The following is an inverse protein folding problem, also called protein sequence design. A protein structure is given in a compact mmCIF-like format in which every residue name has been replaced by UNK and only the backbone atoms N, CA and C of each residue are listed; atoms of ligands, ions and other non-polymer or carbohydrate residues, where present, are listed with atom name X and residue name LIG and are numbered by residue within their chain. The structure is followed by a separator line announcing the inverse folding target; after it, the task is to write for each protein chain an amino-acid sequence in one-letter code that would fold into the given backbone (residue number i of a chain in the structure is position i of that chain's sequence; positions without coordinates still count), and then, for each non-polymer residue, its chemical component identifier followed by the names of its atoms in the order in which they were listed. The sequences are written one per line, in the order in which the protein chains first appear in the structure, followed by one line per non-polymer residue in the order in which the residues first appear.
data_IF_574533314628
#
_entry.id   IF_574533314628
#
_cell.length_a   1.000
_cell.length_b   1.000
_cell.length_c   1.000
_cell.angle_alpha   90.00
_cell.angle_beta   90.00
_cell.angle_gamma   90.00
#
_symmetry.space_group_name_H-M   'P 1'
#
loop_
_entity.id
_entity.type
_entity.pdbx_description
1 polymer ?
#
# COMPACT_ATOMS: atom_id res chain seq x y z
N UNK A 1 7.48 -19.00 0.79
CA UNK A 1 6.74 -18.08 0.32
C UNK A 1 5.62 -17.46 0.85
N UNK A 2 5.33 -16.21 0.75
CA UNK A 2 3.82 -15.98 1.14
C UNK A 2 3.36 -15.16 0.26
N UNK A 3 2.03 -15.09 0.12
CA UNK A 3 1.37 -14.48 -1.41
C UNK A 3 0.87 -13.15 -0.54
N UNK A 4 0.98 -12.32 -1.53
CA UNK A 4 0.78 -11.02 -1.82
C UNK A 4 0.06 -10.02 -2.82
N UNK A 5 -0.58 -9.27 -2.57
CA UNK A 5 -0.97 -8.39 -3.57
C UNK A 5 -1.54 -6.84 -2.99
N UNK A 6 -0.80 -6.00 -4.39
CA UNK A 6 -0.68 -4.64 -4.25
C UNK A 6 -2.02 -3.83 -4.81
N UNK A 7 -2.25 -2.83 -3.86
CA UNK A 7 -3.33 -1.42 -4.22
C UNK A 7 -2.87 -0.51 -4.40
N UNK A 8 -2.87 0.05 -5.14
CA UNK A 8 -2.39 1.44 -5.90
C UNK A 8 -3.67 2.27 -5.23
N UNK A 9 -3.27 3.66 -4.66
CA UNK A 9 -4.84 4.79 -3.96
C UNK A 9 -4.66 5.10 -5.48
N UNK A 10 -6.24 5.24 -6.02
CA UNK A 10 -6.39 6.43 -7.51
C UNK A 10 -5.69 7.33 -7.02
N UNK A 11 -5.70 8.05 -8.18
CA UNK A 11 -5.01 9.28 -8.82
C UNK A 11 -5.82 10.84 -7.99
N UNK A 12 -7.23 10.28 -7.89
CA UNK A 12 -7.86 11.56 -6.76
C UNK A 12 -7.60 11.87 -5.77
N UNK A 13 -7.26 10.66 -4.99
CA UNK A 13 -6.80 10.37 -3.71
C UNK A 13 -5.07 10.73 -3.20
N UNK A 14 -4.65 10.57 -3.90
CA UNK A 14 -3.31 10.59 -3.83
C UNK A 14 -2.25 11.38 -2.99
N UNK A 15 -3.11 12.90 -3.20
CA UNK A 15 -2.47 13.64 -2.35
C UNK A 15 -3.23 13.85 -1.02
N UNK A 16 -4.15 13.44 -0.57
CA UNK A 16 -4.79 13.20 0.59
C UNK A 16 -4.09 12.09 1.31
N UNK A 17 -3.60 11.24 0.65
CA UNK A 17 -3.00 9.37 1.17
C UNK A 17 -1.31 10.09 1.60
N UNK A 18 -0.69 10.60 0.39
CA UNK A 18 0.69 10.82 0.79
C UNK A 18 0.83 12.11 2.07
N UNK A 19 -0.33 13.21 2.34
CA UNK A 19 -0.02 13.61 3.39
C UNK A 19 -0.25 13.36 4.53
N UNK A 20 -1.54 12.38 4.88
CA UNK A 20 -1.64 11.31 5.83
C UNK A 20 -0.76 10.31 6.63
N UNK A 21 -0.17 9.79 5.68
CA UNK A 21 1.33 9.01 5.61
C UNK A 21 2.58 9.17 5.87
N UNK A 22 2.53 10.56 5.34
CA UNK A 22 3.77 10.83 5.60
C UNK A 22 3.85 12.39 6.86
N UNK A 23 3.12 12.71 7.32
CA UNK A 23 3.07 13.98 8.18
C UNK A 23 3.02 13.07 9.62
N UNK A 24 2.54 12.08 9.71
CA UNK A 24 2.51 10.86 10.90
C UNK A 24 3.49 9.56 11.06
N UNK A 25 4.09 9.69 11.98
CA UNK A 25 4.71 8.28 12.66
C UNK A 25 3.93 7.31 12.87
N UNK A 26 2.62 7.37 13.38
CA UNK A 26 1.72 6.45 13.73
C UNK A 26 0.07 7.23 12.99
N UNK A 27 -0.30 6.30 12.43
CA UNK A 27 -1.40 6.89 12.02
C UNK A 27 -2.45 6.09 13.29
N UNK A 28 -3.37 7.79 13.53
CA UNK A 28 -4.86 7.78 14.19
C UNK A 28 -5.83 6.47 13.38
N UNK A 29 -5.43 5.33 14.00
CA UNK A 29 -6.78 4.59 12.92
C UNK A 29 -8.56 4.69 13.35
N UNK A 30 -8.40 5.17 14.78
CA UNK A 30 -10.04 6.17 15.01
C UNK A 30 -10.54 6.87 14.53
N UNK A 31 -9.07 8.29 14.48
CA UNK A 31 -10.14 9.29 13.73
C UNK A 31 -9.37 9.32 11.65
N UNK A 32 -7.78 8.70 11.32
CA UNK A 32 -7.76 8.68 10.28
C UNK A 32 -7.79 7.75 9.58
N UNK A 33 -8.89 6.64 9.82
CA UNK A 33 -8.90 4.98 9.41
C UNK A 33 -10.42 5.55 8.68
N UNK A 34 -11.19 6.23 9.10
CA UNK A 34 -12.53 7.24 8.31
C UNK A 34 -11.90 7.73 7.05
N UNK A 35 -10.80 8.53 7.11
CA UNK A 35 -10.47 9.20 5.72
C UNK A 35 -10.20 7.90 4.80
N UNK A 36 -9.11 7.21 5.23
CA UNK A 36 -8.47 5.81 4.64
C UNK A 36 -9.69 5.16 4.16
N UNK A 37 -10.82 4.57 4.64
CA UNK A 37 -11.84 3.86 4.18
C UNK A 37 -12.82 4.53 3.06
N UNK A 38 -12.43 6.08 3.05
CA UNK A 38 -12.99 7.04 1.69
C UNK A 38 -12.36 7.48 0.46
N UNK A 39 -11.24 6.54 0.70
CA UNK A 39 -9.93 6.46 -0.68
C UNK A 39 -10.40 5.26 -1.69
N UNK A 40 -9.96 5.58 -2.77
CA UNK A 40 -10.20 4.46 -3.63
C UNK A 40 -8.96 3.95 -3.52
N UNK A 41 -9.06 2.21 -4.06
CA UNK A 41 -8.03 1.43 -4.29
C UNK A 41 -8.38 0.56 -5.48
N UNK A 42 -7.19 0.62 -6.37
CA UNK A 42 -7.29 -0.61 -7.56
C UNK A 42 -6.02 -1.58 -7.17
N UNK A 43 -6.25 -2.94 -7.62
CA UNK A 43 -5.45 -4.22 -7.52
C UNK A 43 -4.88 -4.17 -8.70
N UNK A 44 -3.35 -4.06 -8.64
CA UNK A 44 -2.72 -3.97 -9.99
C UNK A 44 -1.40 -5.05 -9.94
N UNK A 45 -1.42 -5.66 -9.05
CA UNK A 45 -0.22 -6.93 -8.87
C UNK A 45 -0.38 -8.09 -7.59
N UNK A 46 -0.07 -9.52 -7.81
CA UNK A 46 -0.33 -10.34 -6.96
C UNK A 46 0.87 -10.94 -7.22
N UNK A 47 1.06 -11.81 -5.91
CA UNK A 47 2.30 -12.58 -6.31
C UNK A 47 2.61 -12.78 -4.99
N UNK A 48 4.19 -13.60 -4.88
CA UNK A 48 4.54 -14.41 -3.44
C UNK A 48 6.21 -13.98 -3.85
N UNK A 49 6.31 -13.42 -1.88
CA UNK A 49 7.52 -13.06 -1.98
C UNK A 49 7.79 -13.49 -0.28
N UNK A 50 8.57 -13.43 -0.22
CA UNK A 50 9.75 -13.71 1.70
C UNK A 50 9.38 -12.36 2.91
N UNK A 51 8.92 -11.38 2.08
CA UNK A 51 8.78 -10.48 2.96
C UNK A 51 8.06 -9.33 2.26
N UNK A 52 7.69 -8.09 3.36
CA UNK A 52 6.95 -6.82 2.92
C UNK A 52 8.32 -6.37 1.95
N UNK A 53 9.28 -6.02 2.49
CA UNK A 53 10.74 -5.92 2.07
C UNK A 53 11.18 -5.84 0.48
N UNK A 54 10.32 -7.58 0.22
CA UNK A 54 10.91 -7.88 -0.80
C UNK A 54 9.63 -7.89 -1.73
N UNK A 55 8.63 -7.73 -1.41
CA UNK A 55 7.40 -7.12 -1.89
C UNK A 55 7.90 -5.77 -2.63
N UNK A 56 8.23 -4.55 -1.70
CA UNK A 56 8.58 -3.22 -1.78
C UNK A 56 9.34 -3.02 -3.12
N UNK A 57 10.58 -4.04 -3.09
CA UNK A 57 11.80 -3.86 -3.73
C UNK A 57 11.44 -4.42 -5.12
N UNK A 58 10.63 -5.13 -5.62
CA UNK A 58 9.76 -5.30 -6.65
C UNK A 58 9.20 -4.28 -7.69
N UNK A 59 8.46 -3.49 -6.58
CA UNK A 59 7.59 -2.47 -7.19
C UNK A 59 8.54 -1.01 -7.27
N UNK A 60 9.96 -1.55 -6.78
CA UNK A 60 10.74 -0.15 -6.46
C UNK A 60 11.52 0.34 -7.50
N UNK A 61 11.73 1.43 -7.24
CA UNK A 61 12.58 2.17 -8.77
C UNK A 61 13.72 1.27 -9.15
N UNK A 62 14.14 0.45 -8.60
CA UNK A 62 15.63 -0.86 -8.52
C UNK A 62 14.94 -1.52 -9.50
N UNK A 63 13.07 -2.16 -9.60
CA UNK A 63 12.96 -2.77 -11.13
C UNK A 63 12.11 -2.00 -12.05
N UNK A 64 12.64 -0.78 -11.93
CA UNK A 64 12.16 -0.26 -13.36
C UNK A 64 11.98 -1.12 -14.72
N UNK A 65 12.73 -2.11 -15.23
CA UNK A 65 12.34 -2.57 -16.02
C UNK A 65 11.51 -3.53 -16.36
N UNK A 66 11.36 -4.44 -14.97
CA UNK A 66 9.94 -5.16 -14.73
C UNK A 66 8.92 -3.88 -14.97
N UNK A 67 8.58 -2.98 -13.92
CA UNK A 67 7.77 -2.73 -14.19
C UNK A 67 6.96 -1.59 -15.55
N UNK A 68 8.03 -1.32 -16.57
CA UNK A 68 7.84 -0.74 -18.09
C UNK A 68 7.00 -2.36 -19.11
N UNK A 69 7.23 -3.35 -17.97
CA UNK A 69 6.90 -4.27 -19.15
C UNK A 69 5.16 -4.43 -18.65
N UNK A 70 4.87 -4.41 -17.81
CA UNK A 70 3.45 -4.10 -17.01
C UNK A 70 3.23 -2.85 -17.23
N UNK A 71 3.75 -1.94 -17.54
CA UNK A 71 3.19 -0.48 -17.51
C UNK A 71 2.93 0.02 -15.67
N UNK A 72 3.13 -0.66 -15.16
CA UNK A 72 3.05 0.15 -13.75
C UNK A 72 4.21 0.74 -12.96
N UNK A 73 3.63 2.00 -12.17
CA UNK A 73 4.15 2.91 -11.54
C UNK A 73 4.89 2.28 -10.37
N UNK A 74 5.54 3.12 -9.53
CA UNK A 74 6.07 2.62 -8.33
C UNK A 74 5.37 2.52 -7.38
N UNK A 75 5.89 1.63 -6.34
CA UNK A 75 4.03 1.54 -4.96
C UNK A 75 5.49 3.12 -4.51
N UNK A 76 4.07 3.51 -3.55
CA UNK A 76 4.35 4.98 -2.89
C UNK A 76 4.02 5.07 -1.80
N UNK A 77 4.06 6.23 -1.32
CA UNK A 77 3.58 6.18 0.25
C UNK A 77 1.91 6.20 -0.25
N UNK A 78 1.07 5.96 1.02
CA UNK A 78 -0.51 5.43 0.75
C UNK A 78 -1.25 4.06 -0.55
N UNK A 79 -0.05 3.60 -0.98
CA UNK A 79 -0.51 2.05 -1.27
C UNK A 79 -0.68 1.67 -0.34
N UNK A 80 -1.71 0.36 -0.65
CA UNK A 80 -1.87 -1.00 0.27
C UNK A 80 -1.15 -2.03 -0.40
N UNK A 81 -0.42 -3.05 0.48
CA UNK A 81 0.16 -4.45 -0.04
C UNK A 81 -0.22 -5.29 1.30
N UNK A 82 -1.25 -6.36 0.84
CA UNK A 82 -1.55 -7.37 1.58
C UNK A 82 -0.33 -8.29 1.43
N UNK A 83 -0.05 -8.71 2.85
CA UNK A 83 0.86 -10.11 2.75
C UNK A 83 0.47 -10.76 3.77
N UNK A 84 0.40 -12.18 2.96
CA UNK A 84 0.30 -13.18 4.29
C UNK A 84 -1.11 -12.70 4.70
N UNK A 85 -1.84 -12.34 4.28
CA UNK A 85 -3.37 -12.38 5.12
C UNK A 85 -3.29 -10.87 5.53
N UNK A 86 -2.88 -9.78 5.56
CA UNK A 86 -2.50 -8.53 6.67
C UNK A 86 -2.20 -7.29 5.35
N UNK A 87 -2.67 -6.42 6.05
CA UNK A 87 -2.79 -4.95 5.40
C UNK A 87 -2.33 -4.32 5.91
N UNK A 88 -0.95 -4.17 4.98
CA UNK A 88 -0.11 -3.00 5.47
C UNK A 88 -0.29 -1.54 4.50
N UNK A 89 -0.34 -0.60 5.22
CA UNK A 89 -0.47 0.42 4.33
C UNK A 89 1.13 1.23 4.52
N UNK A 90 1.49 2.00 2.84
CA UNK A 90 3.21 2.67 2.72
C UNK A 90 2.72 4.16 3.52
N UNK A 91 4.20 3.94 4.14
CA UNK A 91 4.11 5.42 5.08
C UNK A 91 5.38 5.54 4.94
N UNK A 92 6.20 7.10 5.49
CA UNK A 92 6.96 7.62 4.99
C UNK A 92 8.21 7.25 6.31
N UNK A 93 7.48 6.23 7.07
CA UNK A 93 8.50 5.69 8.59
C UNK A 93 8.55 4.19 8.60
N UNK A 94 7.64 3.71 7.25
CA UNK A 94 7.66 2.20 6.76
C UNK A 94 6.30 1.80 6.62
N UNK A 95 5.98 0.29 7.17
CA UNK A 95 4.93 -0.31 6.95
C UNK A 95 3.62 -0.18 7.99
N UNK A 96 2.89 0.07 8.10
CA UNK A 96 1.61 0.47 9.19
C UNK A 96 0.64 -0.60 9.02
N UNK A 97 0.15 -1.28 9.96
CA UNK A 97 -0.74 -2.69 9.81
C UNK A 97 -2.07 -1.95 9.58
N UNK A 98 -2.80 -2.14 9.10
CA UNK A 98 -4.17 -1.49 8.61
C UNK A 98 -5.20 -2.78 9.59
N UNK A 99 -5.70 -1.95 10.63
CA UNK A 99 -6.52 -2.92 11.21
C UNK A 99 -7.71 -4.41 10.19
N UNK A 100 -7.56 -5.15 10.81
CA UNK A 100 -8.83 -5.77 9.84
C UNK A 100 -10.39 -5.56 9.60
N UNK A 101 -10.88 -4.71 10.73
CA UNK A 101 -12.54 -3.97 10.24
C UNK A 101 -11.91 -3.13 9.09
N UNK A 102 -10.78 -2.50 8.88
CA UNK A 102 -11.12 -1.08 8.48
C UNK A 102 -10.19 -2.28 6.81
N UNK A 103 -9.56 -3.06 6.71
CA UNK A 103 -9.14 -3.31 5.74
C UNK A 103 -10.27 -4.05 4.90
N UNK A 104 -11.27 -4.85 5.83
CA UNK A 104 -12.44 -5.49 4.94
C UNK A 104 -13.45 -4.59 4.38
N UNK A 105 -13.50 -2.99 4.93
CA UNK A 105 -14.05 -2.08 3.89
C UNK A 105 -13.06 -1.53 2.79
N UNK A 106 -11.97 -1.39 3.19
CA UNK A 106 -11.09 -1.23 1.97
C UNK A 106 -10.87 -1.77 0.63
N UNK A 107 -10.80 -3.15 1.20
CA UNK A 107 -10.58 -4.33 -0.05
C UNK A 107 -11.39 -4.71 -0.23
#
# INVERSE_FOLDING_TARGET
MKTYSIYYVDDANRMESMLVCSLKKNIDWCEDGLRVVTWKYNIIGHGRAESLNDVFRHYSVLNIDRRRKKQLRTVNIGDIIVFDNDAWIVSAFGFLRVPGILAEKIL
#
